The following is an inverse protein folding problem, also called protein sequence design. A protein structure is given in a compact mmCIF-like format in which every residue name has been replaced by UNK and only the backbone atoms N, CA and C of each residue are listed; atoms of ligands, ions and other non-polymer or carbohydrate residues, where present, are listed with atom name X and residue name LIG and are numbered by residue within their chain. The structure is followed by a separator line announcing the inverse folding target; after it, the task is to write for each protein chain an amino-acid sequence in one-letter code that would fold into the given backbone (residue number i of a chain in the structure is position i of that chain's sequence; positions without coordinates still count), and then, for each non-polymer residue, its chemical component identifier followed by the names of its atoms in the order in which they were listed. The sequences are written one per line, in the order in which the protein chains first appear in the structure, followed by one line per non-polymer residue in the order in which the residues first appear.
data_IF_325978374258
#
_entry.id   IF_325978374258
#
_cell.length_a   1.000
_cell.length_b   1.000
_cell.length_c   1.000
_cell.angle_alpha   90.00
_cell.angle_beta   90.00
_cell.angle_gamma   90.00
#
_symmetry.space_group_name_H-M   'P 1'
#
loop_
_entity.id
_entity.type
_entity.pdbx_description
1 polymer ?
#
# COMPACT_ATOMS: atom_id res chain seq x y z
N UNK A 1 38.15 35.38 12.95
CA UNK A 1 37.53 34.37 13.47
C UNK A 1 36.01 33.26 12.99
N UNK A 2 36.36 32.94 12.06
CA UNK A 2 35.82 32.34 11.06
C UNK A 2 35.81 30.90 10.62
N UNK A 3 36.58 29.94 11.41
CA UNK A 3 37.18 28.66 11.43
C UNK A 3 37.03 28.12 12.52
N UNK A 4 35.12 27.27 12.33
CA UNK A 4 35.45 26.25 13.17
C UNK A 4 34.07 25.61 12.80
N UNK A 5 34.57 24.22 12.62
CA UNK A 5 33.48 23.34 11.87
C UNK A 5 33.69 23.56 10.20
N UNK A 6 33.81 22.91 9.51
CA UNK A 6 34.05 22.50 8.29
C UNK A 6 32.85 22.77 7.35
N UNK A 7 32.70 23.67 6.72
CA UNK A 7 32.10 23.93 5.05
C UNK A 7 32.83 25.59 4.21
N UNK A 8 34.03 24.95 3.67
CA UNK A 8 34.33 25.83 2.33
C UNK A 8 35.38 26.68 3.23
N UNK A 9 36.68 26.08 2.87
CA UNK A 9 37.80 26.92 2.24
C UNK A 9 39.27 25.67 2.45
N UNK A 10 39.37 24.89 1.42
CA UNK A 10 40.54 24.24 1.32
C UNK A 10 40.93 25.21 -0.25
N UNK A 11 42.54 25.22 -0.02
CA UNK A 11 43.63 26.17 -0.82
C UNK A 11 44.22 27.18 -0.56
N UNK A 12 45.15 27.02 0.48
CA UNK A 12 46.60 27.14 0.67
C UNK A 12 47.14 27.48 -0.99
N UNK A 13 47.30 28.68 -1.45
CA UNK A 13 48.29 28.53 -2.47
C UNK A 13 48.98 29.76 -2.66
N UNK A 14 50.43 30.25 -2.59
CA UNK A 14 51.47 30.92 -2.04
C UNK A 14 51.12 31.86 -3.35
N UNK A 15 51.54 33.88 -2.71
CA UNK A 15 51.62 34.79 -3.30
C UNK A 15 52.49 34.21 -4.45
N UNK A 16 51.93 35.00 -5.74
CA UNK A 16 52.11 35.61 -7.29
C UNK A 16 50.82 35.36 -8.27
N UNK A 17 50.08 36.41 -7.73
CA UNK A 17 49.22 36.73 -8.75
C UNK A 17 48.43 38.27 -8.68
N UNK A 18 48.74 39.18 -8.06
CA UNK A 18 47.85 40.24 -7.50
C UNK A 18 47.09 41.23 -9.02
N UNK A 19 46.97 40.98 -9.49
CA UNK A 19 46.01 41.60 -10.62
C UNK A 19 45.05 40.86 -11.19
N UNK A 20 45.18 39.69 -10.84
CA UNK A 20 43.64 38.75 -11.59
C UNK A 20 43.08 38.24 -10.25
N UNK A 21 43.70 38.87 -9.29
CA UNK A 21 42.34 38.50 -7.75
C UNK A 21 41.17 39.38 -7.37
N UNK A 22 41.36 40.89 -7.96
CA UNK A 22 40.33 41.69 -7.54
C UNK A 22 38.66 41.45 -8.24
N UNK A 23 38.88 40.68 -9.08
CA UNK A 23 37.57 40.59 -9.56
C UNK A 23 37.02 38.41 -9.19
N UNK A 24 37.68 38.08 -7.93
CA UNK A 24 37.57 36.82 -6.98
C UNK A 24 36.72 37.01 -6.26
N UNK A 25 35.72 37.94 -6.45
CA UNK A 25 35.41 38.80 -4.90
C UNK A 25 34.84 37.35 -4.08
N UNK A 26 35.78 37.68 -2.70
CA UNK A 26 35.48 36.76 -1.43
C UNK A 26 34.53 36.24 -1.58
N UNK A 27 33.60 35.55 -1.90
CA UNK A 27 32.11 34.76 -1.52
C UNK A 27 32.55 34.15 -0.02
N UNK A 28 31.84 35.60 0.67
CA UNK A 28 31.65 34.76 1.93
C UNK A 28 30.82 33.68 1.85
N UNK A 29 30.45 32.98 3.10
CA UNK A 29 29.44 31.64 2.96
C UNK A 29 28.06 32.84 3.30
N UNK A 30 27.39 32.57 2.16
CA UNK A 30 26.06 33.63 2.67
C UNK A 30 24.99 32.08 2.81
N UNK A 31 24.37 32.05 3.97
CA UNK A 31 23.24 31.17 4.18
C UNK A 31 23.81 30.04 5.25
N UNK A 32 24.82 30.26 6.19
CA UNK A 32 24.54 29.51 7.45
C UNK A 32 23.36 29.34 8.26
N UNK A 33 22.54 30.60 8.32
CA UNK A 33 21.39 30.59 9.20
C UNK A 33 20.41 29.90 8.61
N UNK A 34 20.30 30.14 7.34
CA UNK A 34 19.41 29.13 6.36
C UNK A 34 19.81 27.40 6.29
N UNK A 35 20.49 27.05 6.28
CA UNK A 35 21.03 25.59 6.49
C UNK A 35 20.78 25.05 7.93
N UNK A 36 21.13 25.91 9.11
CA UNK A 36 20.66 25.69 10.18
C UNK A 36 18.91 25.10 10.21
N UNK A 37 18.47 26.22 9.98
CA UNK A 37 17.00 25.93 9.86
C UNK A 37 16.54 24.65 8.77
N UNK A 38 16.88 24.62 8.07
CA UNK A 38 16.81 23.27 6.72
C UNK A 38 17.34 22.24 7.55
N UNK A 39 18.15 22.17 8.33
CA UNK A 39 18.39 21.01 8.81
C UNK A 39 17.51 20.67 10.08
N UNK A 40 16.85 21.96 10.88
CA UNK A 40 15.88 21.52 11.92
C UNK A 40 14.98 21.13 11.17
N UNK A 41 14.42 21.51 10.47
CA UNK A 41 12.85 21.20 9.36
C UNK A 41 13.31 19.85 9.04
N UNK A 42 14.43 19.18 8.51
CA UNK A 42 14.62 17.91 7.87
C UNK A 42 14.59 16.82 9.52
N UNK A 43 15.12 17.61 10.35
CA UNK A 43 15.14 16.83 11.74
C UNK A 43 13.55 16.61 11.83
N UNK A 44 12.86 17.68 12.11
CA UNK A 44 10.99 17.57 12.21
C UNK A 44 11.05 16.34 11.23
N UNK A 45 10.50 16.33 10.02
CA UNK A 45 10.37 15.53 8.90
C UNK A 45 10.40 13.79 9.57
N UNK A 46 11.84 13.95 9.75
CA UNK A 46 12.47 12.74 10.49
C UNK A 46 11.90 11.98 11.21
N UNK A 47 11.58 12.77 12.30
CA UNK A 47 10.42 12.79 13.54
C UNK A 47 9.70 12.29 13.66
N UNK A 48 8.62 13.05 12.35
CA UNK A 48 7.58 12.97 12.31
C UNK A 48 7.36 11.26 11.76
N UNK A 49 8.18 11.12 10.80
CA UNK A 49 8.47 9.96 9.57
C UNK A 49 8.71 8.17 10.38
N UNK A 50 9.67 8.96 11.95
CA UNK A 50 10.06 7.51 12.30
C UNK A 50 8.60 7.36 13.32
N UNK A 51 7.91 8.37 13.82
CA UNK A 51 6.74 8.19 15.09
C UNK A 51 5.84 7.51 14.09
N UNK A 52 5.42 7.74 12.47
CA UNK A 52 4.64 7.22 11.63
C UNK A 52 5.26 5.71 11.74
N UNK A 53 6.44 5.01 11.64
CA UNK A 53 7.04 3.92 11.02
C UNK A 53 6.23 3.20 12.90
N UNK A 54 6.91 4.02 13.77
CA UNK A 54 6.95 3.31 15.03
C UNK A 54 5.20 2.85 15.42
N UNK A 55 4.37 3.68 15.11
CA UNK A 55 2.90 3.64 15.62
C UNK A 55 2.01 3.46 14.22
N UNK A 56 2.41 3.22 13.41
CA UNK A 56 1.74 2.81 12.47
C UNK A 56 1.68 1.53 11.34
N UNK A 57 1.06 1.58 10.43
CA UNK A 57 1.22 -0.03 9.69
C UNK A 57 1.67 0.02 8.44
N UNK A 58 2.80 0.87 8.05
CA UNK A 58 3.25 0.99 6.56
C UNK A 58 3.14 -0.26 5.25
N UNK A 59 2.40 -1.37 5.92
CA UNK A 59 2.42 -2.59 5.17
C UNK A 59 1.18 -2.16 3.98
N UNK A 60 0.03 -1.95 5.09
CA UNK A 60 -0.97 -1.45 4.85
C UNK A 60 -0.90 -0.57 2.73
N UNK A 61 0.19 0.02 2.87
CA UNK A 61 0.54 1.11 1.79
C UNK A 61 1.44 -0.08 0.48
N UNK A 62 1.71 -1.29 1.05
CA UNK A 62 2.41 -2.17 0.54
C UNK A 62 1.71 -3.38 -0.10
N UNK A 63 1.26 -3.98 0.38
CA UNK A 63 0.43 -5.12 0.45
C UNK A 63 -1.60 -4.55 0.22
N UNK A 64 -1.67 -3.49 1.39
CA UNK A 64 -3.26 -2.84 1.05
C UNK A 64 -3.68 -4.05 1.83
N UNK A 65 -5.24 -3.11 2.36
CA UNK A 65 -6.14 -3.75 3.11
C UNK A 65 -7.47 -4.13 2.47
N UNK A 66 -7.75 -4.74 2.86
CA UNK A 66 -9.14 -5.59 2.41
C UNK A 66 -10.27 -4.10 2.91
N UNK A 67 -11.77 -4.37 2.86
CA UNK A 67 -12.65 -3.30 3.08
C UNK A 67 -12.80 -3.85 4.69
N UNK A 68 -12.41 -4.77 5.34
CA UNK A 68 -12.79 -4.96 6.49
C UNK A 68 -11.01 -4.71 7.63
N UNK A 69 -10.88 -4.16 7.14
CA UNK A 69 -9.28 -3.91 8.09
C UNK A 69 -7.89 -5.09 8.14
N UNK A 70 -8.12 -5.66 7.42
CA UNK A 70 -7.06 -6.99 7.47
C UNK A 70 -6.17 -6.73 6.64
N UNK A 71 -4.76 -6.16 6.75
CA UNK A 71 -3.54 -6.21 5.81
C UNK A 71 -3.76 -7.09 4.98
N UNK A 72 -3.26 -7.53 3.83
CA UNK A 72 -3.19 -9.23 3.19
C UNK A 72 -1.63 -9.24 3.28
N UNK A 73 -1.73 -10.69 3.27
CA UNK A 73 -0.21 -11.45 3.66
C UNK A 73 -0.07 -11.37 5.42
N UNK A 74 -0.72 -10.71 6.14
CA UNK A 74 -0.04 -10.51 7.18
C UNK A 74 -1.01 -11.29 8.45
N UNK A 75 -0.92 -11.33 9.56
CA UNK A 75 -1.70 -11.70 10.14
C UNK A 75 -2.63 -10.41 10.84
N UNK A 76 -3.86 -10.61 11.33
CA UNK A 76 -4.13 -9.57 11.90
C UNK A 76 -5.20 -9.49 12.95
N UNK A 77 -4.88 -8.14 13.74
CA UNK A 77 -5.79 -8.27 15.61
C UNK A 77 -7.48 -8.00 14.69
N UNK A 78 -8.52 -8.34 15.75
CA UNK A 78 -9.68 -7.82 15.67
C UNK A 78 -9.66 -6.22 16.27
N UNK A 79 -11.06 -6.36 15.18
CA UNK A 79 -11.38 -4.82 15.42
C UNK A 79 -12.60 -4.57 16.28
N UNK A 80 -12.27 -3.76 17.52
CA UNK A 80 -13.43 -3.77 18.44
C UNK A 80 -14.47 -2.46 18.18
N UNK A 81 -15.40 -2.93 17.86
CA UNK A 81 -16.13 -1.51 17.77
C UNK A 81 -17.23 -1.31 18.95
N UNK A 82 -17.87 -0.15 19.01
CA UNK A 82 -18.80 0.07 20.61
C UNK A 82 -19.67 1.24 20.20
N UNK A 83 -21.02 0.58 19.49
CA UNK A 83 -22.04 1.73 18.87
C UNK A 83 -22.29 2.30 20.02
N UNK A 84 -22.42 2.23 21.35
CA UNK A 84 -22.46 3.27 22.05
C UNK A 84 -21.79 3.08 23.52
N UNK A 85 -21.91 4.07 24.35
CA UNK A 85 -21.70 3.88 26.26
C UNK A 85 -22.11 2.94 26.76
N UNK A 86 -23.28 2.10 26.55
CA UNK A 86 -24.27 1.74 27.16
C UNK A 86 -23.75 0.22 26.48
N UNK A 87 -23.64 0.05 25.20
CA UNK A 87 -23.14 -1.32 25.08
C UNK A 87 -21.42 -1.69 24.96
N UNK A 88 -21.40 -3.07 24.86
CA UNK A 88 -20.14 -4.16 25.36
C UNK A 88 -19.33 -3.41 23.75
N UNK A 89 -18.31 -3.72 23.60
CA UNK A 89 -17.60 -3.69 22.68
C UNK A 89 -17.29 -4.97 21.57
N UNK A 90 -17.80 -4.96 20.38
CA UNK A 90 -18.26 -6.29 19.52
C UNK A 90 -17.27 -6.14 18.44
N UNK A 91 -16.62 -7.27 17.99
CA UNK A 91 -15.57 -7.37 16.86
C UNK A 91 -16.60 -6.97 15.74
N UNK A 92 -16.04 -6.41 14.94
CA UNK A 92 -16.43 -5.93 13.34
C UNK A 92 -16.33 -6.95 12.80
N UNK A 93 -17.03 -7.45 12.12
CA UNK A 93 -17.64 -8.71 11.17
C UNK A 93 -15.93 -8.82 9.96
N UNK A 94 -15.74 -10.33 9.97
CA UNK A 94 -14.74 -10.01 9.02
C UNK A 94 -13.34 -9.65 9.53
N UNK A 95 -13.49 -8.27 10.27
CA UNK A 95 -11.86 -8.49 11.22
C UNK A 95 -10.60 -9.07 11.83
N UNK A 96 -9.80 -9.19 11.69
CA UNK A 96 -9.02 -9.50 12.41
C UNK A 96 -8.50 -11.48 12.30
N UNK A 97 -8.69 -11.40 10.76
CA UNK A 97 -8.36 -12.64 10.16
C UNK A 97 -7.36 -12.65 9.61
N UNK A 98 -6.41 -13.85 9.80
CA UNK A 98 -5.15 -14.97 9.61
C UNK A 98 -4.94 -14.42 8.35
N UNK A 99 -4.83 -13.36 7.35
CA UNK A 99 -4.12 -13.13 5.92
C UNK A 99 -2.85 -13.51 5.54
N UNK A 100 -2.47 -14.55 6.11
CA UNK A 100 -0.82 -14.59 5.77
C UNK A 100 -0.63 -15.63 4.45
N UNK A 101 -1.77 -16.22 4.06
CA UNK A 101 -1.95 -17.12 2.99
C UNK A 101 -2.08 -16.33 1.68
N UNK A 102 -3.13 -15.22 2.14
CA UNK A 102 -4.04 -14.24 1.30
C UNK A 102 -3.51 -12.48 1.41
N UNK A 103 -2.21 -12.87 -0.22
CA UNK A 103 -1.54 -12.16 -0.02
C UNK A 103 -1.55 -11.08 -0.76
N UNK A 104 -2.94 -11.36 -1.76
CA UNK A 104 -3.25 -10.03 -3.08
C UNK A 104 -4.76 -9.62 -2.74
N UNK A 105 -4.69 -8.09 -2.80
CA UNK A 105 -5.94 -7.78 -2.93
C UNK A 105 -6.84 -7.81 -3.84
N UNK A 106 -8.05 -8.13 -4.22
CA UNK A 106 -9.04 -8.36 -4.88
C UNK A 106 -10.22 -7.81 -5.15
N UNK A 107 -10.99 -7.33 -6.15
CA UNK A 107 -12.12 -6.33 -6.49
C UNK A 107 -13.29 -7.55 -6.20
N UNK A 108 -14.14 -7.50 -5.75
CA UNK A 108 -15.19 -8.58 -5.62
C UNK A 108 -16.22 -8.08 -6.83
N UNK A 109 -16.32 -7.08 -7.40
CA UNK A 109 -16.41 -6.40 -8.83
C UNK A 109 -15.45 -5.77 -9.37
N UNK A 110 -15.03 -6.10 -10.93
CA UNK A 110 -14.16 -5.53 -11.38
C UNK A 110 -14.49 -4.25 -11.78
N UNK A 111 -15.67 -4.36 -12.45
CA UNK A 111 -16.13 -3.27 -13.69
C UNK A 111 -16.49 -1.85 -12.18
N UNK A 112 -16.90 -2.47 -11.34
CA UNK A 112 -17.05 -1.35 -10.23
C UNK A 112 -16.20 -1.26 -8.96
N UNK A 113 -14.59 -1.26 -9.58
CA UNK A 113 -13.62 -1.21 -8.64
C UNK A 113 -13.19 -0.38 -7.79
N UNK A 114 -13.25 0.87 -7.82
CA UNK A 114 -13.72 2.11 -6.81
C UNK A 114 -14.93 2.00 -6.11
N UNK A 115 -16.21 1.30 -5.72
CA UNK A 115 -17.30 1.26 -5.14
C UNK A 115 -17.75 -0.59 -5.20
N UNK A 116 -16.61 -1.09 -4.72
CA UNK A 116 -17.20 -2.44 -4.25
C UNK A 116 -16.11 -2.88 -3.07
N UNK A 117 -16.29 -4.11 -2.57
CA UNK A 117 -15.62 -4.94 -1.49
C UNK A 117 -14.89 -5.16 -1.95
N UNK A 118 -12.89 -5.34 -1.25
CA UNK A 118 -11.88 -5.59 -1.53
C UNK A 118 -11.58 -6.85 -0.27
N UNK A 119 -11.12 -7.66 -1.20
CA UNK A 119 -10.69 -8.92 -0.44
C UNK A 119 -9.44 -9.59 -0.86
N UNK A 120 -8.92 -9.95 0.65
CA UNK A 120 -7.45 -10.56 0.19
C UNK A 120 -7.77 -11.66 -0.20
N UNK A 121 -7.22 -12.40 -1.03
CA UNK A 121 -6.79 -13.92 -1.37
C UNK A 121 -5.36 -14.33 -1.99
N UNK A 122 -5.61 -15.71 -1.90
CA UNK A 122 -4.49 -16.55 -2.07
C UNK A 122 -3.75 -16.18 -3.34
N UNK A 123 -4.10 -16.53 -4.47
CA UNK A 123 -3.80 -15.96 -5.89
C UNK A 123 -4.80 -15.19 -6.95
N UNK A 124 -4.20 -14.89 -7.63
CA UNK A 124 -5.53 -13.64 -8.30
C UNK A 124 -6.08 -15.27 -9.11
N UNK A 125 -7.48 -15.10 -10.26
CA UNK A 125 -7.83 -15.87 -10.85
C UNK A 125 -7.46 -16.04 -11.73
N UNK A 126 -6.77 -17.56 -12.38
CA UNK A 126 -6.11 -17.59 -13.47
C UNK A 126 -6.97 -18.00 -14.63
N UNK A 127 -8.01 -18.34 -14.05
CA UNK A 127 -9.22 -18.85 -15.58
C UNK A 127 -10.54 -17.47 -15.17
N UNK A 128 -11.35 -17.10 -16.19
CA UNK A 128 -12.93 -16.95 -15.72
C UNK A 128 -13.81 -17.93 -14.77
N UNK A 129 -13.86 -17.22 -14.19
CA UNK A 129 -15.35 -17.99 -13.41
C UNK A 129 -16.64 -17.70 -13.81
N UNK A 130 -17.53 -18.35 -14.23
CA UNK A 130 -18.48 -17.45 -14.70
C UNK A 130 -19.60 -18.26 -13.42
N UNK A 131 -19.40 -19.29 -12.65
CA UNK A 131 -20.55 -19.54 -11.50
C UNK A 131 -19.67 -20.16 -10.09
N UNK A 132 -20.61 -19.84 -9.01
CA UNK A 132 -20.35 -20.17 -7.68
C UNK A 132 -20.14 -21.19 -7.34
N UNK A 133 -20.47 -22.60 -8.11
CA UNK A 133 -19.17 -23.89 -7.78
C UNK A 133 -18.17 -23.85 -8.18
N UNK A 134 -17.38 -22.75 -9.73
CA UNK A 134 -16.16 -22.73 -9.78
C UNK A 134 -15.37 -22.29 -8.66
N UNK A 135 -15.94 -20.77 -8.15
CA UNK A 135 -15.61 -20.48 -6.98
C UNK A 135 -15.66 -20.89 -5.81
N UNK A 136 -16.96 -22.13 -5.44
CA UNK A 136 -15.95 -23.45 -4.64
C UNK A 136 -15.31 -24.36 -4.81
N UNK A 137 -14.96 -24.55 -6.09
CA UNK A 137 -13.45 -25.29 -6.22
C UNK A 137 -12.18 -25.65 -6.11
N UNK A 138 -12.49 -23.53 -6.64
CA UNK A 138 -10.80 -23.07 -6.23
C UNK A 138 -10.54 -22.64 -4.71
N UNK A 139 -12.07 -22.65 -4.09
CA UNK A 139 -11.48 -22.41 -2.42
C UNK A 139 -11.19 -24.32 -1.72
N UNK A 140 -11.80 -25.11 -2.08
CA UNK A 140 -11.47 -26.52 -2.36
C UNK A 140 -10.05 -26.72 -2.41
N UNK A 141 -10.00 -26.98 -3.91
CA UNK A 141 -9.06 -27.45 -4.54
C UNK A 141 -7.72 -26.94 -4.55
N UNK A 142 -7.81 -25.33 -4.52
CA UNK A 142 -6.75 -24.71 -4.48
C UNK A 142 -6.63 -24.06 -3.25
N UNK A 143 -7.07 -24.28 -2.24
CA UNK A 143 -7.08 -23.56 -1.07
C UNK A 143 -7.45 -21.89 -1.19
N UNK A 144 -7.78 -21.45 -2.16
CA UNK A 144 -7.92 -19.67 -2.71
C UNK A 144 -9.34 -19.96 -2.56
N UNK A 145 -9.75 -19.41 -1.58
CA UNK A 145 -11.30 -18.42 -1.62
C UNK A 145 -11.23 -16.96 -2.38
N UNK A 146 -12.01 -16.83 -3.36
CA UNK A 146 -12.38 -15.54 -4.10
C UNK A 146 -13.27 -14.34 -2.65
N UNK A 147 -13.94 -14.81 -1.65
CA UNK A 147 -14.47 -14.30 -0.77
C UNK A 147 -13.38 -13.80 0.32
N UNK A 148 -14.61 -13.44 1.35
CA UNK A 148 -13.85 -13.03 2.03
C UNK A 148 -13.38 -13.74 3.01
N UNK A 149 -14.12 -14.78 3.10
CA UNK A 149 -13.84 -16.11 3.88
C UNK A 149 -13.74 -17.28 3.25
N UNK A 150 -13.34 -18.38 4.16
CA UNK A 150 -13.02 -19.80 3.25
C UNK A 150 -15.02 -20.43 3.19
N UNK A 151 -15.02 -20.29 4.54
CA UNK A 151 -17.06 -20.58 4.42
C UNK A 151 -17.83 -20.04 3.60
N UNK A 152 -17.52 -18.88 3.51
CA UNK A 152 -18.79 -17.96 2.46
C UNK A 152 -18.81 -18.51 1.18
N UNK A 153 -17.13 -19.12 0.57
CA UNK A 153 -16.65 -19.92 -0.22
C UNK A 153 -17.45 -21.29 -0.90
N UNK A 154 -17.51 -21.99 0.42
CA UNK A 154 -18.24 -23.23 0.34
C UNK A 154 -19.67 -22.73 0.46
N UNK A 155 -20.36 -21.88 0.86
CA UNK A 155 -21.53 -21.78 1.01
C UNK A 155 -22.10 -20.91 -0.19
N UNK A 156 -21.43 -20.65 -1.08
CA UNK A 156 -21.83 -19.51 -1.91
C UNK A 156 -22.16 -20.55 -3.38
N UNK A 157 -22.04 -21.90 -3.50
CA UNK A 157 -22.51 -23.17 -4.27
C UNK A 157 -23.84 -23.44 -3.69
N UNK A 158 -24.37 -23.35 -2.57
CA UNK A 158 -25.67 -23.53 -2.09
C UNK A 158 -27.08 -22.81 -2.20
N UNK A 159 -26.30 -21.51 -1.77
CA UNK A 159 -26.90 -20.15 -1.79
C UNK A 159 -26.10 -19.17 -2.42
N UNK A 160 -27.62 -18.02 -3.11
CA UNK A 160 -26.67 -17.21 -3.54
C UNK A 160 -26.14 -16.45 -2.88
N UNK A 161 -24.56 -16.20 -2.53
CA UNK A 161 -24.19 -14.87 -0.86
C UNK A 161 -24.58 -13.61 -1.02
N UNK A 162 -24.74 -13.32 -0.29
CA UNK A 162 -25.24 -11.89 0.11
C UNK A 162 -24.29 -10.91 -0.29
N UNK A 163 -24.26 -9.40 -1.15
CA UNK A 163 -23.75 -9.15 -1.76
C UNK A 163 -22.58 -8.46 -0.49
N UNK A 164 -21.18 -8.18 -0.98
CA UNK A 164 -20.05 -7.88 -0.60
C UNK A 164 -19.27 -8.89 0.70
N UNK A 165 -20.03 -10.11 0.37
CA UNK A 165 -19.59 -11.50 1.02
C UNK A 165 -18.82 -12.15 -0.15
N UNK A 166 -19.31 -12.30 -1.42
CA UNK A 166 -18.61 -12.90 -2.49
C UNK A 166 -18.83 -11.91 -3.94
N UNK A 167 -17.77 -12.58 -5.05
CA UNK A 167 -17.74 -11.98 -6.28
C UNK A 167 -18.51 -11.92 -7.32
N UNK A 168 -19.09 -10.52 -7.76
CA UNK A 168 -20.04 -10.53 -8.72
C UNK A 168 -19.63 -11.61 -9.95
N UNK A 169 -20.54 -12.69 -10.04
CA UNK A 169 -19.86 -13.36 -11.84
C UNK A 169 -20.27 -12.23 -13.09
N UNK A 170 -19.52 -12.39 -14.15
CA UNK A 170 -18.20 -13.30 -13.84
C UNK A 170 -17.06 -12.82 -13.64
N UNK A 171 -16.61 -13.93 -12.85
CA UNK A 171 -15.15 -12.98 -12.30
C UNK A 171 -13.80 -13.31 -13.35
N UNK A 172 -13.43 -12.14 -13.99
CA UNK A 172 -12.03 -12.50 -15.10
C UNK A 172 -10.99 -12.81 -14.72
N UNK A 173 -10.76 -13.93 -15.75
CA UNK A 173 -8.82 -14.02 -15.13
C UNK A 173 -7.79 -12.62 -15.30
N UNK A 174 -7.14 -12.63 -13.68
CA UNK A 174 -6.60 -11.50 -13.63
C UNK A 174 -5.07 -11.79 -13.09
N UNK A 175 -4.12 -10.68 -13.56
CA UNK A 175 -2.80 -11.15 -12.97
C UNK A 175 -2.12 -10.20 -11.58
N UNK A 176 -1.49 -10.89 -10.59
CA UNK A 176 -0.63 -9.83 -9.94
C UNK A 176 -0.01 -8.65 -10.40
N UNK A 177 -0.58 -6.83 -9.66
CA UNK A 177 0.36 -6.59 -10.09
C UNK A 177 0.55 -5.46 -8.74
N UNK A 178 1.32 -5.51 -8.30
CA UNK A 178 2.31 -4.62 -6.66
C UNK A 178 0.69 -5.26 -5.60
N UNK A 179 0.95 -6.50 -5.50
CA UNK A 179 0.03 -7.32 -4.75
C UNK A 179 -1.69 -6.99 -5.36
N UNK A 180 -2.33 -6.84 -6.24
CA UNK A 180 -3.24 -6.60 -6.43
C UNK A 180 -3.47 -7.45 -7.67
N UNK A 181 -4.99 -7.98 -7.69
CA UNK A 181 -5.93 -8.20 -8.83
C UNK A 181 -6.24 -7.85 -9.86
N UNK A 182 -5.60 -7.44 -11.17
CA UNK A 182 -5.73 -7.14 -12.10
C UNK A 182 -6.59 -7.81 -13.29
N UNK A 183 -7.42 -7.37 -14.20
CA UNK A 183 -7.97 -8.06 -14.72
C UNK A 183 -7.06 -7.98 -16.25
N UNK A 184 -6.56 -9.15 -16.60
CA UNK A 184 -5.28 -8.80 -18.01
C UNK A 184 -5.96 -7.89 -18.87
N UNK A 185 -7.82 -7.97 -19.51
CA UNK A 185 -8.19 -7.40 -20.65
C UNK A 185 -8.08 -5.92 -20.46
N UNK A 186 -7.80 -5.32 -18.79
CA UNK A 186 -8.11 -3.78 -18.40
C UNK A 186 -6.30 -3.34 -19.17
N UNK A 187 -5.20 -4.57 -18.71
CA UNK A 187 -4.07 -4.43 -18.79
C UNK A 187 -3.29 -4.33 -20.31
N UNK A 188 -4.08 -4.95 -21.17
CA UNK A 188 -3.98 -4.85 -22.42
C UNK A 188 -4.65 -3.55 -23.26
N UNK A 189 -5.78 -3.15 -22.74
CA UNK A 189 -6.33 -1.64 -23.16
C UNK A 189 -5.81 -0.65 -23.18
N UNK A 190 -5.29 -0.63 -21.68
CA UNK A 190 -3.97 0.50 -21.27
C UNK A 190 -2.46 -0.18 -21.90
N UNK A 191 -1.69 -0.49 -22.69
CA UNK A 191 -1.30 -0.58 -23.27
C UNK A 191 -0.81 -0.40 -24.32
N UNK A 192 -2.85 -0.12 -25.31
CA UNK A 192 -3.09 0.00 -26.60
C UNK A 192 -3.03 1.14 -26.77
N UNK A 193 -3.40 1.68 -25.10
CA UNK A 193 -3.49 3.46 -24.97
C UNK A 193 -1.93 4.14 -25.15
N UNK A 194 -1.12 3.31 -24.72
CA UNK A 194 -0.06 4.08 -24.60
C UNK A 194 0.91 3.90 -25.47
N UNK A 195 0.50 3.39 -26.59
CA UNK A 195 1.29 2.80 -27.48
C UNK A 195 0.79 3.91 -29.16
N UNK A 196 -0.30 4.49 -28.78
CA UNK A 196 -0.33 5.83 -29.29
C UNK A 196 -0.03 6.52 -28.84
#
# INVERSE_FOLDING_TARGET
MCCALACCCVGDASDENYENLLHKGRRSCTDCSFLILFLIFCGGLGSIAWYAVDNGDPYRIIFGSDSFGNTCGRNNGPIWIRSNKSVSREQFEFSGQNMTERRYMFPLNASRALDTIWACVRSCPEDTVTSYEGIKKLAVEHNNSLCVDYDSAIEAAKRKPRFGVCPRLPVLKSTDIMNRCIPEDLIAFGKDLLRK
#
